data_IF_638247092288
#
_entry.id   IF_638247092288
#
_cell.length_a   1.000
_cell.length_b   1.000
_cell.length_c   1.000
_cell.angle_alpha   90.00
_cell.angle_beta   90.00
_cell.angle_gamma   90.00
#
_symmetry.space_group_name_H-M   'P 1'
#
loop_
_entity.id
_entity.type
_entity.pdbx_description
1 polymer ?
#
# COMPACT_ATOMS: atom_id res chain seq x y z
N UNK A 1 -29.26 -44.63 33.53
CA UNK A 1 -29.08 -44.23 32.41
C UNK A 1 -29.70 -43.19 32.03
N UNK A 2 -29.92 -41.89 33.31
CA UNK A 2 -30.63 -40.41 32.44
C UNK A 2 -29.17 -39.05 32.83
N UNK A 3 -28.32 -39.68 33.62
CA UNK A 3 -27.30 -39.00 33.83
C UNK A 3 -26.06 -38.35 32.87
N UNK A 4 -25.62 -39.93 32.13
CA UNK A 4 -24.75 -40.04 31.18
C UNK A 4 -25.33 -39.43 30.05
N UNK A 5 -26.40 -39.49 29.61
CA UNK A 5 -26.63 -38.71 28.29
C UNK A 5 -27.22 -37.25 28.45
N UNK A 6 -27.10 -36.73 29.31
CA UNK A 6 -26.89 -35.19 29.74
C UNK A 6 -25.41 -34.54 29.06
N UNK A 7 -24.14 -35.15 29.70
CA UNK A 7 -23.53 -34.79 29.53
C UNK A 7 -22.97 -34.61 28.12
N UNK A 8 -23.30 -35.75 27.19
CA UNK A 8 -22.95 -35.93 25.73
C UNK A 8 -23.29 -34.53 24.98
N UNK A 9 -25.05 -33.96 25.63
CA UNK A 9 -25.52 -33.20 24.45
C UNK A 9 -24.80 -31.93 24.69
N UNK A 10 -24.26 -31.51 26.05
CA UNK A 10 -23.47 -30.45 27.02
C UNK A 10 -22.07 -30.49 25.92
N UNK A 11 -21.44 -31.24 25.62
CA UNK A 11 -20.03 -31.36 24.96
C UNK A 11 -20.54 -30.76 23.32
N UNK A 12 -21.55 -31.55 22.46
CA UNK A 12 -21.72 -31.08 21.26
C UNK A 12 -22.55 -29.33 21.19
N UNK A 13 -23.00 -29.04 22.62
CA UNK A 13 -22.83 -27.50 21.90
C UNK A 13 -21.72 -26.33 22.27
N UNK A 14 -20.77 -27.03 22.78
CA UNK A 14 -19.61 -26.29 22.91
C UNK A 14 -18.87 -26.32 21.04
N UNK A 15 -18.94 -27.33 20.77
CA UNK A 15 -17.96 -27.64 19.40
C UNK A 15 -18.71 -26.76 18.06
N UNK A 16 -20.29 -27.22 17.93
CA UNK A 16 -20.56 -26.43 17.48
C UNK A 16 -20.69 -24.49 16.76
N UNK A 17 -20.02 -23.90 17.75
CA UNK A 17 -20.20 -22.66 17.54
C UNK A 17 -18.89 -21.77 16.82
N UNK A 18 -17.56 -23.12 16.73
CA UNK A 18 -16.88 -22.45 16.08
C UNK A 18 -16.45 -22.58 14.31
N UNK A 19 -17.69 -22.58 13.90
CA UNK A 19 -18.24 -22.77 12.40
C UNK A 19 -19.04 -22.08 11.85
N UNK A 20 -19.10 -20.75 11.98
CA UNK A 20 -20.24 -19.86 11.68
C UNK A 20 -19.33 -18.15 11.83
N UNK A 21 -18.01 -18.47 11.86
CA UNK A 21 -17.48 -17.08 12.66
C UNK A 21 -16.36 -16.88 11.18
N UNK A 22 -16.38 -17.82 10.01
CA UNK A 22 -15.70 -17.45 8.78
C UNK A 22 -16.56 -16.48 8.29
N UNK A 23 -16.81 -15.70 8.35
CA UNK A 23 -17.14 -13.76 7.85
C UNK A 23 -16.20 -13.62 7.47
N UNK A 24 -15.90 -12.81 6.05
CA UNK A 24 -15.29 -12.20 5.34
C UNK A 24 -14.99 -10.95 6.80
N UNK A 25 -13.54 -11.30 7.14
CA UNK A 25 -13.43 -10.28 7.81
C UNK A 25 -13.33 -8.45 6.92
N UNK A 26 -14.26 -7.88 7.14
CA UNK A 26 -14.22 -6.44 6.98
C UNK A 26 -13.01 -5.90 7.41
N UNK A 27 -12.16 -5.71 6.47
CA UNK A 27 -11.04 -4.72 6.57
C UNK A 27 -11.55 -3.48 7.93
N UNK A 28 -10.69 -3.61 9.09
CA UNK A 28 -11.15 -2.48 10.37
C UNK A 28 -11.20 -0.80 8.98
N UNK A 29 -11.57 0.16 9.36
CA UNK A 29 -11.75 1.32 9.12
C UNK A 29 -10.37 2.05 8.94
N UNK A 30 -10.45 3.00 8.03
CA UNK A 30 -8.76 3.43 7.62
C UNK A 30 -8.82 4.08 9.41
N UNK A 31 -7.91 4.05 9.58
CA UNK A 31 -7.44 4.84 10.59
C UNK A 31 -6.94 6.08 10.69
N UNK A 32 -7.45 7.29 10.89
CA UNK A 32 -7.13 8.29 10.83
C UNK A 32 -5.54 8.68 10.64
N UNK A 33 -4.68 9.12 9.99
CA UNK A 33 -3.56 9.49 10.32
C UNK A 33 -3.23 10.52 11.23
N UNK A 34 -2.22 10.48 12.03
CA UNK A 34 -1.85 11.36 12.56
C UNK A 34 -1.14 11.98 12.63
N UNK A 35 0.01 13.20 12.83
CA UNK A 35 1.30 14.15 12.33
C UNK A 35 2.21 12.91 12.38
N UNK A 36 2.31 12.09 13.79
CA UNK A 36 3.43 11.19 14.15
C UNK A 36 3.25 10.08 12.95
N UNK A 37 2.00 9.45 12.30
CA UNK A 37 2.56 8.56 11.38
C UNK A 37 2.54 9.16 10.02
N UNK A 38 1.97 10.67 9.49
CA UNK A 38 2.82 11.01 8.71
C UNK A 38 3.98 11.08 8.49
N UNK A 39 4.66 11.89 9.63
CA UNK A 39 6.09 11.71 9.73
C UNK A 39 6.78 10.52 9.60
N UNK A 40 6.63 9.61 10.53
CA UNK A 40 7.06 8.19 10.12
C UNK A 40 6.96 7.49 8.94
N UNK A 41 5.71 7.47 7.91
CA UNK A 41 5.88 7.29 6.42
C UNK A 41 6.28 8.72 5.51
N UNK A 42 6.60 9.52 5.96
CA UNK A 42 7.50 10.40 5.15
C UNK A 42 9.42 9.85 5.35
N UNK A 43 9.34 9.32 6.42
CA UNK A 43 10.66 9.21 6.83
C UNK A 43 10.76 7.35 6.29
N UNK A 44 9.83 6.54 5.84
CA UNK A 44 9.95 5.83 5.64
C UNK A 44 10.26 5.70 4.14
N UNK A 45 9.36 6.77 3.02
CA UNK A 45 9.28 6.76 1.68
C UNK A 45 10.81 7.62 1.20
N UNK A 46 11.21 8.47 2.39
CA UNK A 46 11.89 9.14 2.15
C UNK A 46 13.94 8.11 2.35
N UNK A 47 13.66 7.04 3.29
CA UNK A 47 14.67 5.94 3.28
C UNK A 47 14.61 4.90 2.52
N UNK A 48 13.40 4.66 1.45
CA UNK A 48 13.35 3.33 0.86
C UNK A 48 14.04 4.42 -0.70
N UNK A 49 13.42 5.58 -0.88
CA UNK A 49 14.12 6.23 -1.95
C UNK A 49 15.76 6.32 -2.58
N UNK A 50 16.53 6.73 -1.06
CA UNK A 50 17.77 6.88 -1.14
C UNK A 50 18.12 5.36 -0.91
N UNK A 51 17.52 4.18 -0.48
CA UNK A 51 18.48 2.96 -0.66
C UNK A 51 18.13 2.02 -2.33
N UNK A 52 17.17 2.70 -2.67
CA UNK A 52 16.63 1.78 -3.47
C UNK A 52 16.86 2.64 -4.99
N UNK A 53 16.70 3.61 -5.23
CA UNK A 53 15.96 4.71 -6.20
C UNK A 53 17.36 4.88 -7.35
N UNK A 54 17.45 4.70 -8.64
CA UNK A 54 18.87 4.53 -8.91
C UNK A 54 19.52 5.64 -9.27
N UNK A 55 18.83 6.94 -9.63
CA UNK A 55 19.74 7.97 -9.50
C UNK A 55 20.41 8.30 -8.44
N UNK A 56 20.20 7.50 -6.81
CA UNK A 56 20.80 7.73 -5.95
C UNK A 56 22.26 7.43 -5.82
N UNK A 57 22.52 6.45 -6.70
CA UNK A 57 24.06 5.86 -6.86
C UNK A 57 24.45 6.36 -7.65
N UNK A 58 23.97 7.03 -8.71
CA UNK A 58 24.79 7.82 -9.84
C UNK A 58 24.86 9.76 -9.76
N UNK A 59 23.99 9.91 -8.59
CA UNK A 59 24.03 11.44 -8.48
C UNK A 59 25.18 11.49 -7.42
N UNK A 60 26.00 13.00 -7.82
CA UNK A 60 26.89 13.38 -7.30
C UNK A 60 26.62 13.76 -5.61
N UNK A 61 27.49 13.92 -5.11
CA UNK A 61 27.57 14.06 -3.57
C UNK A 61 27.03 15.58 -3.02
N UNK A 62 27.36 16.29 -4.29
CA UNK A 62 26.58 17.82 -4.03
C UNK A 62 25.07 17.58 -4.04
N UNK A 63 24.32 16.53 -4.79
CA UNK A 63 22.83 16.88 -5.23
C UNK A 63 22.40 16.06 -4.42
N UNK A 64 22.85 15.18 -3.85
CA UNK A 64 22.53 14.23 -2.81
C UNK A 64 22.48 14.90 -1.52
N UNK A 65 23.61 15.55 -0.85
CA UNK A 65 23.74 16.39 0.01
C UNK A 65 22.26 17.17 0.52
N UNK A 66 21.98 18.00 -0.98
CA UNK A 66 21.26 19.02 -1.33
C UNK A 66 19.53 18.00 -0.85
N UNK A 67 19.39 16.74 -1.25
CA UNK A 67 18.11 16.34 -1.11
C UNK A 67 17.97 15.92 -0.02
N UNK A 68 18.99 15.16 1.11
CA UNK A 68 19.05 15.20 2.36
C UNK A 68 18.48 16.25 2.76
N UNK A 69 19.38 17.30 2.71
CA UNK A 69 18.59 18.93 3.46
C UNK A 69 17.36 19.09 2.82
N UNK A 70 17.09 18.66 2.20
CA UNK A 70 15.52 19.03 1.69
C UNK A 70 14.50 18.28 2.56
N UNK A 71 15.04 17.04 3.28
CA UNK A 71 14.06 16.00 4.02
C UNK A 71 13.42 16.69 5.45
N UNK A 72 14.53 18.14 6.02
CA UNK A 72 13.78 19.08 6.87
C UNK A 72 12.83 19.81 6.28
N UNK A 73 12.74 19.91 5.09
CA UNK A 73 11.97 21.36 4.23
C UNK A 73 10.44 20.32 4.17
N UNK A 74 10.29 19.31 3.92
CA UNK A 74 9.26 18.05 3.67
C UNK A 74 8.79 18.00 5.22
N UNK A 75 9.48 17.62 6.22
CA UNK A 75 9.16 17.25 7.49
C UNK A 75 8.41 18.83 8.05
N UNK A 76 9.00 19.94 7.96
CA UNK A 76 8.13 20.76 8.47
C UNK A 76 6.28 21.15 8.04
N UNK A 77 6.18 20.91 6.67
CA UNK A 77 5.30 20.57 5.53
C UNK A 77 3.83 19.85 6.24
N UNK A 78 4.83 18.54 6.28
CA UNK A 78 4.16 17.17 7.31
C UNK A 78 3.31 17.90 9.01
N UNK A 79 4.33 18.43 9.24
CA UNK A 79 3.92 18.94 10.85
C UNK A 79 2.78 20.12 10.37
N UNK A 80 2.52 20.89 9.23
CA UNK A 80 1.25 22.21 8.79
C UNK A 80 0.36 21.11 8.21
N UNK A 81 0.68 19.83 7.96
CA UNK A 81 -0.09 19.25 7.52
C UNK A 81 -1.41 18.70 8.32
N UNK A 82 -2.61 18.90 8.46
CA UNK A 82 -3.81 18.89 9.14
C UNK A 82 -4.82 17.48 8.54
N UNK A 83 -4.76 17.13 7.37
CA UNK A 83 -5.55 15.97 6.68
C UNK A 83 -4.18 15.02 5.78
N UNK A 84 -4.93 13.84 4.96
CA UNK A 84 -4.17 13.00 4.62
C UNK A 84 -4.29 13.65 3.14
N UNK A 85 -4.93 14.83 2.53
CA UNK A 85 -4.58 15.08 1.29
C UNK A 85 -3.38 16.07 1.31
N UNK A 86 -3.48 16.64 2.64
CA UNK A 86 -2.04 17.25 2.61
C UNK A 86 -0.77 16.25 2.66
N UNK A 87 -0.95 15.45 3.13
CA UNK A 87 -0.15 14.33 3.80
C UNK A 87 0.15 13.61 1.79
N UNK A 88 -0.52 14.04 1.31
CA UNK A 88 -0.26 12.87 0.24
C UNK A 88 0.28 14.08 -0.88
N UNK A 89 0.20 15.35 -1.19
CA UNK A 89 0.55 16.84 -1.59
C UNK A 89 2.20 16.54 -1.38
N UNK A 90 2.51 16.55 0.18
CA UNK A 90 4.09 16.40 0.98
C UNK A 90 4.94 15.48 0.31
N UNK A 91 4.03 14.49 0.14
CA UNK A 91 4.69 13.09 -0.93
C UNK A 91 5.13 13.55 -2.37
N UNK A 92 3.78 13.86 -2.73
CA UNK A 92 4.11 14.29 -4.02
C UNK A 92 5.31 15.62 -4.56
N UNK A 93 5.20 16.78 -3.75
CA UNK A 93 6.30 17.49 -3.95
C UNK A 93 7.42 16.80 -3.63
N UNK A 94 7.72 16.07 -2.45
CA UNK A 94 9.00 15.20 -2.03
C UNK A 94 9.42 14.14 -3.58
N UNK A 95 8.61 13.44 -4.33
CA UNK A 95 8.97 12.63 -5.53
C UNK A 95 8.98 13.87 -6.72
N UNK A 96 8.20 14.93 -6.53
CA UNK A 96 8.44 15.71 -8.09
C UNK A 96 10.00 16.22 -7.75
N UNK A 97 10.95 16.42 -6.67
CA UNK A 97 11.90 16.78 -6.67
C UNK A 97 12.96 16.05 -7.03
N UNK A 98 12.77 15.05 -6.72
CA UNK A 98 13.32 13.78 -8.03
C UNK A 98 14.27 13.95 -9.40
N UNK A 99 12.43 14.77 -10.12
CA UNK A 99 12.66 14.95 -11.31
C UNK A 99 12.29 13.52 -12.11
N UNK A 100 11.79 12.39 -11.70
CA UNK A 100 11.60 11.12 -11.98
C UNK A 100 10.01 11.03 -12.39
N UNK A 101 9.27 10.35 -13.00
CA UNK A 101 7.82 10.64 -13.52
C UNK A 101 7.60 9.01 -13.24
N UNK A 102 8.19 7.81 -13.03
CA UNK A 102 8.49 6.69 -12.97
C UNK A 102 8.01 6.66 -11.22
N UNK A 103 8.75 7.29 -10.41
CA UNK A 103 8.69 7.49 -9.00
C UNK A 103 7.72 8.04 -8.43
N UNK A 104 6.38 7.39 -8.13
CA UNK A 104 5.30 7.94 -7.42
C UNK A 104 4.29 6.82 -6.49
N UNK A 105 3.87 7.59 -5.49
CA UNK A 105 2.19 6.76 -5.16
C UNK A 105 1.92 6.37 -6.09
N UNK A 106 1.00 5.35 -6.09
CA UNK A 106 0.34 4.40 -6.72
C UNK A 106 -0.95 4.69 -6.66
N UNK A 107 -1.88 5.49 -7.92
CA UNK A 107 -3.00 5.54 -7.80
C UNK A 107 -3.84 3.98 -7.77
N UNK A 108 -5.13 4.02 -7.37
CA UNK A 108 -6.01 2.70 -7.21
C UNK A 108 -6.01 2.09 -8.37
N UNK A 109 -6.41 2.44 -9.86
CA UNK A 109 -6.70 1.86 -10.99
C UNK A 109 -4.86 1.37 -11.05
N UNK A 110 -3.74 1.79 -10.74
CA UNK A 110 -2.78 1.22 -11.23
C UNK A 110 -2.89 -0.21 -10.04
N UNK A 111 -2.69 -0.12 -8.66
CA UNK A 111 -2.64 -0.67 -7.71
C UNK A 111 -3.32 -1.82 -7.74
N UNK A 112 -4.96 -1.81 -8.64
CA UNK A 112 -6.01 -3.14 -8.69
C UNK A 112 -5.29 -4.15 -10.08
N UNK A 113 -4.29 -3.40 -10.93
CA UNK A 113 -3.84 -3.94 -12.26
C UNK A 113 -2.84 -4.54 -11.70
N UNK A 114 -1.76 -4.42 -10.77
CA UNK A 114 -0.83 -5.10 -10.36
C UNK A 114 -1.29 -6.04 -9.04
N UNK A 115 -2.36 -5.81 -8.38
CA UNK A 115 -2.84 -6.75 -7.54
C UNK A 115 -2.97 -7.81 -8.80
N UNK A 116 -3.98 -7.57 -9.48
CA UNK A 116 -4.72 -8.80 -10.41
C UNK A 116 -3.60 -9.21 -11.21
N UNK A 117 -2.35 -8.94 -11.69
CA UNK A 117 -1.53 -9.60 -12.04
C UNK A 117 -0.23 -10.71 -11.29
N UNK A 118 -0.23 -9.97 -9.68
CA UNK A 118 -0.07 -11.11 -8.69
C UNK A 118 -0.54 -12.23 -8.00
N UNK A 119 -1.82 -12.17 -8.68
CA UNK A 119 -3.09 -13.09 -8.36
C UNK A 119 -3.02 -14.21 -9.59
N UNK A 120 -2.71 -13.63 -10.41
CA UNK A 120 -2.41 -14.51 -11.94
C UNK A 120 -0.82 -15.31 -11.56
N UNK A 121 -0.19 -14.77 -10.92
CA UNK A 121 1.51 -15.07 -11.01
C UNK A 121 1.87 -15.28 -9.61
N UNK A 122 2.67 -16.72 -9.72
CA UNK A 122 3.37 -16.97 -8.20
C UNK A 122 4.39 -16.97 -7.76
N UNK A 123 4.96 -16.06 -8.64
CA UNK A 123 6.44 -15.21 -8.00
C UNK A 123 6.63 -13.74 -8.54
N UNK A 124 5.43 -13.03 -8.01
CA UNK A 124 5.48 -11.34 -8.51
C UNK A 124 6.26 -10.90 -7.24
N UNK A 125 7.23 -10.10 -7.91
CA UNK A 125 8.49 -9.11 -6.88
C UNK A 125 7.61 -8.39 -5.97
N UNK A 126 7.12 -8.10 -6.07
CA UNK A 126 5.86 -6.80 -5.14
C UNK A 126 5.05 -7.40 -4.71
N UNK A 127 4.49 -8.72 -4.95
CA UNK A 127 2.87 -9.29 -4.32
C UNK A 127 2.69 -9.09 -2.92
N UNK A 128 3.76 -9.15 -2.03
CA UNK A 128 4.56 -9.34 -0.30
C UNK A 128 3.86 -7.92 0.07
N UNK A 129 4.07 -6.77 -1.17
CA UNK A 129 4.28 -5.23 -0.31
C UNK A 129 2.11 -5.00 -0.64
N UNK A 130 2.18 -5.37 -2.07
CA UNK A 130 0.76 -5.06 -2.12
C UNK A 130 -0.67 -5.86 -1.22
N UNK A 131 0.13 -7.16 -0.70
CA UNK A 131 -0.81 -7.87 0.19
C UNK A 131 -0.94 -7.44 1.52
N UNK A 132 -0.21 -6.37 2.08
CA UNK A 132 -0.08 -5.76 3.34
C UNK A 132 -1.37 -5.31 3.85
N UNK A 133 -1.99 -5.75 4.86
CA UNK A 133 -3.40 -4.97 5.54
C UNK A 133 -3.59 -3.39 5.04
N UNK A 134 -1.99 -2.40 5.12
CA UNK A 134 -2.30 -1.60 4.96
C UNK A 134 -2.51 -1.15 4.03
N UNK A 135 -2.11 -1.45 3.09
CA UNK A 135 -2.25 -1.41 1.66
C UNK A 135 -3.64 -1.85 0.76
N UNK A 136 -4.12 -3.19 0.95
CA UNK A 136 -5.31 -3.39 0.90
C UNK A 136 -6.34 -2.58 1.73
N UNK A 137 -6.52 -2.27 2.73
CA UNK A 137 -7.33 -1.07 3.57
C UNK A 137 -7.05 -0.02 2.39
N UNK A 138 -5.80 0.79 2.21
CA UNK A 138 -6.09 1.91 1.31
C UNK A 138 -6.90 2.23 0.30
N UNK A 139 -6.44 0.82 -0.62
CA UNK A 139 -7.39 0.73 -1.64
C UNK A 139 -8.14 0.19 -1.93
N UNK A 140 -8.61 -0.69 -1.00
CA UNK A 140 -10.04 -1.04 -0.70
C UNK A 140 -11.13 -0.49 -0.08
N UNK A 141 -10.74 0.44 0.54
CA UNK A 141 -11.91 2.01 0.82
C UNK A 141 -12.44 2.09 -0.20
N UNK A 142 -13.68 1.75 -0.02
CA UNK A 142 -14.57 2.48 -1.33
C UNK A 142 -15.47 3.80 -0.31
N UNK A 143 -15.27 4.93 0.09
CA UNK A 143 -16.72 5.55 0.63
C UNK A 143 -17.47 6.37 -1.17
N UNK A 144 -17.93 5.72 -2.02
CA UNK A 144 -18.83 6.13 -3.25
C UNK A 144 -20.11 6.14 -2.57
N UNK A 145 -20.53 7.61 -2.05
CA UNK A 145 -22.02 7.94 -2.19
C UNK A 145 -22.13 8.06 -3.70
N UNK A 146 -22.15 7.13 -4.44
CA UNK A 146 -22.97 7.36 -5.74
C UNK A 146 -22.13 6.77 -6.60
N UNK A 147 -22.67 5.68 -7.62
CA UNK A 147 -22.97 5.76 -8.57
C UNK A 147 -21.39 5.33 -9.89
N UNK A 148 -21.27 4.40 -10.35
CA UNK A 148 -20.44 4.12 -11.78
C UNK A 148 -19.96 2.53 -11.70
N UNK A 149 -20.49 1.54 -12.34
CA UNK A 149 -19.92 0.23 -12.41
C UNK A 149 -19.34 0.63 -13.75
N UNK A 150 -17.77 0.29 -14.02
CA UNK A 150 -17.09 0.40 -15.43
C UNK A 150 -16.68 -0.95 -15.47
N UNK A 151 -17.10 -2.62 -15.40
CA UNK A 151 -16.28 -3.52 -15.96
C UNK A 151 -16.05 -3.01 -17.55
N UNK A 152 -14.24 -3.14 -17.44
CA UNK A 152 -13.71 -3.03 -18.64
C UNK A 152 -13.27 -4.19 -18.98
N UNK A 153 -13.70 -4.13 -20.41
CA UNK A 153 -12.94 -5.64 -21.38
C UNK A 153 -11.40 -5.69 -21.43
N UNK A 154 -10.55 -6.54 -20.85
CA UNK A 154 -9.20 -6.93 -20.55
C UNK A 154 -8.61 -7.43 -21.99
N UNK A 155 -8.61 -6.69 -22.34
CA UNK A 155 -7.15 -6.37 -23.77
C UNK A 155 -6.07 -7.57 -23.59
N UNK A 156 -5.54 -8.69 -24.42
CA UNK A 156 -5.14 -9.68 -24.20
C UNK A 156 -2.90 -8.88 -24.57
N UNK A 157 -3.17 -7.66 -25.39
CA UNK A 157 -2.09 -6.82 -25.04
C UNK A 157 -1.14 -6.17 -24.06
N UNK A 158 -2.13 -5.82 -23.29
CA UNK A 158 -1.71 -5.44 -21.70
C UNK A 158 -0.59 -6.25 -20.66
N UNK A 159 -0.51 -7.42 -20.65
CA UNK A 159 0.28 -8.83 -19.79
C UNK A 159 1.01 -8.84 -20.66
N UNK A 160 1.89 -8.40 -21.75
CA UNK A 160 3.80 -8.37 -22.41
C UNK A 160 3.92 -7.32 -21.64
N UNK A 161 3.45 -6.17 -21.14
CA UNK A 161 3.95 -5.02 -21.07
C UNK A 161 4.84 -5.21 -19.45
N UNK A 162 3.18 -5.49 -18.30
CA UNK A 162 3.30 -6.06 -17.12
C UNK A 162 4.89 -6.73 -16.94
N UNK A 163 5.21 -7.70 -17.93
CA UNK A 163 6.27 -8.61 -17.89
C UNK A 163 7.66 -8.07 -17.62
N UNK A 164 7.39 -7.20 -18.15
CA UNK A 164 8.60 -6.68 -18.61
C UNK A 164 8.50 -5.21 -17.62
N UNK A 165 7.98 -4.63 -16.78
CA UNK A 165 7.99 -3.68 -16.03
C UNK A 165 7.78 -4.47 -14.66
N UNK A 166 7.79 -5.80 -14.35
CA UNK A 166 8.12 -6.33 -13.09
C UNK A 166 9.24 -6.41 -12.72
N UNK A 167 9.95 -6.71 -13.47
CA UNK A 167 11.78 -6.88 -13.10
C UNK A 167 12.56 -5.47 -12.50
N UNK A 168 12.00 -4.15 -13.71
CA UNK A 168 12.35 -2.63 -13.53
C UNK A 168 11.65 -2.05 -12.40
N UNK A 169 10.72 -3.13 -11.53
CA UNK A 169 9.85 -2.14 -10.50
C UNK A 169 10.40 -2.99 -9.14
N UNK A 170 10.35 -1.53 -8.44
CA UNK A 170 10.45 -2.19 -6.97
C UNK A 170 8.99 -1.06 -6.13
N UNK A 171 8.35 -1.89 -5.25
CA UNK A 171 6.98 -1.09 -4.69
C UNK A 171 7.50 -1.25 -3.12
N UNK A 172 6.75 -0.17 -2.04
CA UNK A 172 7.25 -0.37 -0.88
C UNK A 172 5.48 0.62 -0.05
N UNK A 173 5.39 -0.69 0.39
CA UNK A 173 3.87 0.05 1.24
C UNK A 173 4.63 1.08 2.31
N UNK A 174 3.71 2.07 2.78
CA UNK A 174 4.03 3.09 3.43
C UNK A 174 3.60 2.33 5.06
N UNK A 175 3.70 1.77 6.13
CA UNK A 175 3.30 1.30 7.22
C UNK A 175 2.29 1.75 7.62
N UNK A 176 1.73 3.45 7.86
CA UNK A 176 0.84 3.70 8.64
C UNK A 176 -0.37 4.20 7.84
N UNK A 177 0.00 4.67 6.39
CA UNK A 177 -0.73 5.48 5.40
C UNK A 177 -1.24 4.21 4.28
N UNK A 178 -0.66 2.71 4.42
CA UNK A 178 -0.92 2.36 3.41
C UNK A 178 -0.42 2.61 1.97
N UNK A 179 -0.50 3.98 1.73
CA UNK A 179 0.25 4.22 0.45
C UNK A 179 0.86 3.45 -0.24
N UNK A 180 1.12 3.01 -1.29
CA UNK A 180 2.19 2.26 -2.03
C UNK A 180 3.18 3.05 -3.24
N UNK A 181 4.51 3.25 -2.94
CA UNK A 181 5.71 3.77 -3.15
C UNK A 181 6.13 2.91 -4.59
N UNK A 182 6.19 3.37 -5.48
CA UNK A 182 6.46 2.63 -6.54
C UNK A 182 7.65 3.47 -7.05
N UNK A 183 8.97 2.82 -7.26
CA UNK A 183 10.61 2.65 -7.69
C UNK A 183 10.71 1.94 -8.61
N UNK A 184 11.65 2.41 -10.08
CA UNK A 184 12.66 1.94 -10.60
C UNK A 184 13.42 1.16 -10.38
N UNK A 185 14.14 -0.13 -10.96
CA UNK A 185 15.23 -0.56 -10.43
C UNK A 185 16.30 0.27 -11.48
#
# INVERSE_FOLDING_TARGET
MKRTVLVFIAILLTMGVAWTAYGEEALPPPKRLTTKHMMADLKHAHTMLLQHHPHFKEMDINMKSEWIDSYNHYLQLIKQASDEDQFKQVIQIMLNDLQNEDTRLLAKDEYDKYYDHCENEQHAVYKNELEKMSAKRRYAYQPTNGSGHHHMHRKHHQESDMHSEENDLQMFTLPNSGYVLRIPN
#
